data_IF_722854551781
#
_entry.id   IF_722854551781
#
_cell.length_a   1.000
_cell.length_b   1.000
_cell.length_c   1.000
_cell.angle_alpha   90.00
_cell.angle_beta   90.00
_cell.angle_gamma   90.00
#
_symmetry.space_group_name_H-M   'P 1'
#
loop_
_entity.id
_entity.type
_entity.pdbx_description
1 polymer ?
#
# COMPACT_ATOMS: atom_id res chain seq x y z
N UNK A 1 -16.39 -18.56 -35.15
CA UNK A 1 -17.70 -18.99 -34.68
C UNK A 1 -17.47 -18.05 -33.25
N UNK A 2 -18.50 -17.63 -33.22
CA UNK A 2 -18.71 -16.64 -32.34
C UNK A 2 -18.89 -17.22 -30.86
N UNK A 3 -18.01 -17.75 -29.71
CA UNK A 3 -18.06 -18.00 -28.29
C UNK A 3 -19.78 -17.86 -27.85
N UNK A 4 -20.39 -18.41 -27.21
CA UNK A 4 -21.23 -18.09 -26.06
C UNK A 4 -20.37 -17.18 -24.99
N UNK A 5 -20.89 -16.69 -24.04
CA UNK A 5 -20.85 -15.67 -23.00
C UNK A 5 -20.97 -16.27 -21.86
N UNK A 6 -19.57 -17.22 -21.02
CA UNK A 6 -19.53 -17.76 -20.16
C UNK A 6 -20.57 -17.83 -18.62
N UNK A 7 -21.17 -16.89 -18.58
CA UNK A 7 -21.98 -16.07 -17.69
C UNK A 7 -23.42 -16.99 -17.65
N UNK A 8 -23.53 -17.67 -16.73
CA UNK A 8 -25.27 -18.72 -16.40
C UNK A 8 -26.42 -17.25 -16.89
N UNK A 9 -27.36 -18.16 -17.88
CA UNK A 9 -28.41 -17.42 -18.51
C UNK A 9 -28.35 -16.15 -19.54
N UNK A 10 -26.88 -16.43 -20.11
CA UNK A 10 -26.60 -15.06 -20.93
C UNK A 10 -26.49 -15.80 -22.26
N UNK A 11 -27.49 -15.39 -22.99
CA UNK A 11 -27.76 -15.66 -24.62
C UNK A 11 -26.56 -15.12 -25.43
N UNK A 12 -25.98 -14.57 -24.86
CA UNK A 12 -25.31 -12.67 -25.64
C UNK A 12 -23.85 -14.10 -26.29
N UNK A 13 -23.30 -13.96 -27.68
CA UNK A 13 -22.21 -14.06 -27.86
C UNK A 13 -21.11 -13.34 -27.06
N UNK A 14 -20.07 -14.12 -26.74
CA UNK A 14 -19.30 -13.08 -26.35
C UNK A 14 -18.86 -12.32 -27.14
N UNK A 15 -17.57 -11.48 -26.55
CA UNK A 15 -16.98 -10.16 -27.17
C UNK A 15 -15.86 -9.96 -26.82
N UNK A 16 -15.35 -10.32 -26.22
CA UNK A 16 -14.08 -10.35 -25.26
C UNK A 16 -13.72 -11.83 -24.40
N UNK A 17 -12.63 -12.46 -24.28
CA UNK A 17 -11.50 -13.42 -23.48
C UNK A 17 -11.10 -12.30 -22.26
N UNK A 18 -11.86 -12.41 -20.69
CA UNK A 18 -11.61 -12.18 -19.94
C UNK A 18 -9.80 -12.93 -19.47
N UNK A 19 -8.55 -12.04 -19.63
CA UNK A 19 -7.75 -12.62 -19.22
C UNK A 19 -7.51 -13.12 -17.77
N UNK A 20 -8.00 -12.45 -16.84
CA UNK A 20 -8.16 -12.37 -15.30
C UNK A 20 -8.79 -14.16 -14.81
N UNK A 21 -10.31 -14.16 -15.47
CA UNK A 21 -11.09 -15.34 -15.65
C UNK A 21 -10.65 -16.61 -16.35
N UNK A 22 -10.28 -16.50 -17.07
CA UNK A 22 -9.68 -17.14 -18.60
C UNK A 22 -11.29 -17.56 -19.07
N UNK A 23 -12.16 -16.74 -19.28
CA UNK A 23 -13.75 -16.90 -19.29
C UNK A 23 -14.05 -15.76 -20.70
N UNK A 24 -15.01 -16.23 -21.75
CA UNK A 24 -15.27 -15.93 -23.06
C UNK A 24 -16.09 -14.88 -22.60
N UNK A 25 -16.38 -13.64 -22.07
CA UNK A 25 -17.65 -12.77 -21.94
C UNK A 25 -18.27 -11.91 -22.63
N UNK A 26 -19.50 -11.68 -22.75
CA UNK A 26 -20.21 -10.67 -23.90
C UNK A 26 -20.12 -9.15 -22.75
N UNK A 27 -20.32 -7.82 -24.13
CA UNK A 27 -19.97 -6.70 -23.47
C UNK A 27 -20.50 -6.08 -22.28
N UNK A 28 -21.76 -6.77 -21.92
CA UNK A 28 -21.84 -5.64 -20.99
C UNK A 28 -21.69 -6.48 -19.42
N UNK A 29 -21.65 -7.81 -19.41
CA UNK A 29 -20.79 -8.70 -18.48
C UNK A 29 -19.20 -8.34 -18.27
N UNK A 30 -19.00 -7.88 -19.46
CA UNK A 30 -17.62 -7.10 -19.17
C UNK A 30 -17.92 -5.82 -18.34
N UNK A 31 -18.41 -4.93 -18.92
CA UNK A 31 -18.52 -3.77 -18.12
C UNK A 31 -18.56 -4.12 -16.80
N UNK A 32 -20.04 -4.72 -16.17
CA UNK A 32 -19.85 -5.28 -14.67
C UNK A 32 -19.17 -5.74 -14.27
N UNK A 33 -18.12 -6.38 -14.93
CA UNK A 33 -16.85 -7.00 -14.89
C UNK A 33 -15.94 -6.02 -13.91
N UNK A 34 -15.44 -5.08 -15.17
CA UNK A 34 -14.60 -3.98 -14.94
C UNK A 34 -15.14 -3.24 -13.67
N UNK A 35 -16.08 -2.57 -13.40
CA UNK A 35 -16.76 -2.01 -12.46
C UNK A 35 -16.94 -2.53 -11.11
N UNK A 36 -16.59 -3.82 -11.15
CA UNK A 36 -16.42 -4.97 -9.74
C UNK A 36 -15.06 -4.94 -9.40
N UNK A 37 -14.22 -4.87 -10.37
CA UNK A 37 -12.68 -5.04 -10.17
C UNK A 37 -12.51 -3.43 -9.58
N UNK A 38 -12.64 -2.93 -10.56
CA UNK A 38 -12.60 -0.83 -10.30
C UNK A 38 -12.62 -0.82 -8.40
N UNK A 39 -14.17 -1.08 -8.35
CA UNK A 39 -14.69 -1.10 -6.59
C UNK A 39 -13.94 -2.03 -5.91
N UNK A 40 -13.10 -2.88 -6.49
CA UNK A 40 -12.09 -3.44 -5.26
C UNK A 40 -10.73 -2.87 -4.88
N UNK A 41 -10.17 -3.03 -6.76
CA UNK A 41 -8.87 -2.04 -6.93
C UNK A 41 -8.74 -0.83 -6.13
N UNK A 42 -9.84 0.18 -6.50
CA UNK A 42 -9.73 1.66 -6.03
C UNK A 42 -9.46 1.86 -4.26
N UNK A 43 -10.32 1.35 -3.61
CA UNK A 43 -9.74 1.06 -1.85
C UNK A 43 -8.50 0.94 -1.94
N UNK A 44 -8.10 -0.55 -2.62
CA UNK A 44 -6.47 -1.04 -2.14
C UNK A 44 -5.60 0.29 -2.31
N UNK A 45 -5.06 1.31 -3.56
CA UNK A 45 -4.81 1.85 -4.30
C UNK A 45 -4.40 3.06 -3.17
N UNK A 46 -6.40 3.83 -2.57
CA UNK A 46 -6.11 4.35 -1.39
C UNK A 46 -5.55 3.96 -0.10
N UNK A 47 -5.54 2.78 0.23
CA UNK A 47 -4.54 2.34 1.50
C UNK A 47 -3.36 2.17 1.21
N UNK A 48 -2.88 1.74 0.04
CA UNK A 48 -1.25 2.27 -0.51
C UNK A 48 -1.00 2.96 -0.45
N UNK A 49 -2.20 4.29 -0.51
CA UNK A 49 -1.43 6.05 -0.75
C UNK A 49 -1.39 6.23 0.45
N UNK A 50 -2.03 6.04 1.71
CA UNK A 50 -2.00 6.25 2.79
C UNK A 50 -0.93 5.90 3.80
N UNK A 51 -0.65 4.62 3.31
CA UNK A 51 0.28 3.76 3.40
C UNK A 51 1.77 4.31 3.64
N UNK A 52 2.04 5.04 1.77
CA UNK A 52 3.24 5.49 1.56
C UNK A 52 3.32 7.25 1.87
N UNK A 53 2.03 7.37 2.58
CA UNK A 53 2.13 9.22 2.73
C UNK A 53 2.69 8.97 4.48
N UNK A 54 2.08 7.97 5.17
CA UNK A 54 2.55 7.54 6.48
C UNK A 54 4.30 7.65 6.70
N UNK A 55 4.56 6.35 5.41
CA UNK A 55 6.22 6.09 5.59
C UNK A 55 6.86 7.22 5.22
N UNK A 56 6.45 8.17 4.45
CA UNK A 56 7.04 9.61 4.18
C UNK A 56 7.03 10.59 5.54
N UNK A 57 5.69 10.42 6.29
CA UNK A 57 6.04 11.59 7.37
C UNK A 57 7.01 10.80 8.85
N UNK A 58 7.11 9.81 8.36
CA UNK A 58 8.23 8.95 9.44
C UNK A 58 9.10 9.99 9.01
N UNK A 59 9.32 11.25 10.09
CA UNK A 59 10.39 11.70 10.07
C UNK A 59 10.85 11.07 10.83
N UNK A 60 12.18 10.46 10.62
CA UNK A 60 13.78 9.79 11.05
C UNK A 60 14.64 10.97 12.03
N UNK A 61 14.24 12.01 11.80
CA UNK A 61 15.28 12.81 11.81
C UNK A 61 14.75 13.15 13.25
N UNK A 62 13.02 13.47 13.42
CA UNK A 62 12.69 13.79 14.90
C UNK A 62 12.98 12.41 15.77
N UNK A 63 12.70 11.29 15.62
CA UNK A 63 12.89 10.05 16.00
C UNK A 63 14.49 9.88 16.66
N UNK A 64 15.64 10.38 15.55
CA UNK A 64 16.78 10.20 16.13
C UNK A 64 17.14 10.99 17.00
N UNK A 65 16.26 12.54 17.06
CA UNK A 65 17.35 13.64 17.67
C UNK A 65 16.78 13.42 19.13
N UNK A 66 15.94 13.21 19.70
CA UNK A 66 15.89 12.61 21.00
C UNK A 66 16.74 12.01 21.62
N UNK A 67 17.16 10.43 20.84
CA UNK A 67 17.69 9.93 21.34
C UNK A 67 19.00 10.35 21.67
N UNK A 68 19.47 11.22 19.92
CA UNK A 68 21.17 11.59 19.89
C UNK A 68 21.35 12.66 21.59
N UNK A 69 19.97 13.45 21.57
CA UNK A 69 20.48 14.75 23.02
C UNK A 69 20.29 13.68 24.30
N UNK A 70 19.93 12.97 24.03
CA UNK A 70 19.95 11.98 25.62
C UNK A 70 21.45 10.98 25.87
N UNK A 71 21.87 10.91 24.54
CA UNK A 71 23.49 10.32 24.39
C UNK A 71 24.37 11.34 24.37
N UNK A 72 24.11 12.36 23.98
CA UNK A 72 25.21 13.98 24.37
C UNK A 72 25.05 14.05 26.11
N UNK A 73 23.86 14.27 26.34
CA UNK A 73 23.74 14.29 27.68
C UNK A 73 24.85 13.10 28.65
N UNK A 74 24.10 12.10 28.38
CA UNK A 74 24.64 11.10 29.03
C UNK A 74 26.43 11.06 29.04
N UNK A 75 27.07 11.66 27.65
CA UNK A 75 28.19 11.75 27.75
C UNK A 75 28.99 12.76 28.19
N UNK A 76 28.19 13.38 28.38
CA UNK A 76 28.18 14.71 29.48
C UNK A 76 28.67 14.91 30.95
N UNK A 77 27.58 14.43 31.49
CA UNK A 77 27.29 13.84 32.64
C UNK A 77 28.73 12.46 33.14
N UNK A 78 28.84 11.81 32.02
CA UNK A 78 30.26 11.04 32.44
C UNK A 78 31.26 11.32 32.06
N UNK A 79 31.60 12.45 31.65
CA UNK A 79 32.39 13.55 31.80
C UNK A 79 32.81 14.18 33.03
N UNK A 80 31.67 14.76 33.22
CA UNK A 80 32.03 15.81 34.72
C UNK A 80 32.06 15.02 35.71
N UNK A 81 31.01 13.64 35.82
CA UNK A 81 31.87 12.74 36.64
C UNK A 81 33.10 11.83 37.20
N UNK A 82 34.19 12.25 36.00
CA UNK A 82 35.13 11.90 36.01
C UNK A 82 36.35 13.12 36.39
N UNK A 83 36.09 14.07 36.20
CA UNK A 83 36.47 15.21 36.12
C UNK A 83 36.12 15.47 37.79
N UNK A 84 34.76 15.68 38.19
CA UNK A 84 35.04 15.25 39.70
C UNK A 84 35.95 14.28 40.05
N UNK A 85 35.97 12.98 39.80
CA UNK A 85 36.71 11.79 40.72
C UNK A 85 38.26 12.13 40.40
N UNK A 86 38.79 13.19 39.61
CA UNK A 86 40.41 13.15 39.19
C UNK A 86 41.17 14.35 39.74
N UNK A 87 39.97 15.21 40.29
CA UNK A 87 40.15 16.83 40.78
C UNK A 87 39.96 16.83 42.04
#
# INVERSE_FOLDING_TARGET
MSHPCAIANCQRSSRALCHCCQQNICRDHLIEHDDLLNGRLNPIADEINQLNDRLNHINLKDVLADTHEQLENWRRESYRAIDEFIN
#
